data_IF_342011991433
#
_entry.id   IF_342011991433
#
_cell.length_a   1.000
_cell.length_b   1.000
_cell.length_c   1.000
_cell.angle_alpha   90.00
_cell.angle_beta   90.00
_cell.angle_gamma   90.00
#
_symmetry.space_group_name_H-M   'P 1'
#
loop_
_entity.id
_entity.type
_entity.pdbx_description
1 polymer ?
#
# COMPACT_ATOMS: atom_id res chain seq x y z
N UNK A 1 -15.03 13.66 -10.11
CA UNK A 1 -14.47 12.11 -10.80
C UNK A 1 -13.29 12.10 -11.57
N UNK A 2 -12.44 12.94 -11.58
CA UNK A 2 -11.05 12.41 -12.25
C UNK A 2 -10.01 12.04 -11.23
N UNK A 3 -10.58 12.37 -10.03
CA UNK A 3 -9.47 11.71 -9.21
C UNK A 3 -9.83 10.19 -8.56
N UNK A 4 -10.99 9.48 -8.21
CA UNK A 4 -11.30 8.15 -8.43
C UNK A 4 -10.70 7.51 -9.97
N UNK A 5 -10.78 7.68 -10.46
CA UNK A 5 -10.24 7.08 -11.68
C UNK A 5 -8.55 6.76 -12.04
N UNK A 6 -8.02 7.80 -11.64
CA UNK A 6 -6.48 8.13 -11.46
C UNK A 6 -6.05 6.81 -10.24
N UNK A 7 -6.74 7.19 -9.07
CA UNK A 7 -6.67 6.05 -8.26
C UNK A 7 -7.06 5.03 -8.58
N UNK A 8 -7.88 4.38 -9.58
CA UNK A 8 -8.33 2.81 -9.69
C UNK A 8 -7.17 2.78 -10.37
N UNK A 9 -6.72 3.51 -11.46
CA UNK A 9 -5.50 2.59 -12.36
C UNK A 9 -4.12 2.70 -12.21
N UNK A 10 -4.31 3.52 -11.19
CA UNK A 10 -2.77 3.61 -10.72
C UNK A 10 -2.51 2.88 -9.44
N UNK A 11 -3.27 2.23 -8.85
CA UNK A 11 -3.22 1.83 -7.23
C UNK A 11 -3.65 0.22 -7.55
N UNK A 12 -4.45 0.00 -8.82
CA UNK A 12 -4.93 -1.56 -8.97
C UNK A 12 -5.78 -1.87 -8.15
N UNK A 13 -6.39 -1.15 -7.94
CA UNK A 13 -7.83 -1.48 -7.20
C UNK A 13 -8.91 -2.28 -7.79
N UNK A 14 -9.33 -3.68 -7.60
CA UNK A 14 -10.29 -4.36 -7.96
C UNK A 14 -11.75 -3.58 -7.73
N UNK A 15 -12.41 -3.68 -9.44
CA UNK A 15 -13.82 -2.88 -9.54
C UNK A 15 -14.40 -3.49 -8.61
N UNK A 16 -15.49 -2.33 -7.75
CA UNK A 16 -16.20 -2.30 -6.62
C UNK A 16 -17.43 -3.65 -7.03
N UNK A 17 -17.42 -3.94 -7.86
CA UNK A 17 -18.61 -5.34 -8.53
C UNK A 17 -17.57 -7.07 -7.93
N UNK A 18 -15.26 -6.49 -8.38
CA UNK A 18 -15.50 -8.24 -8.65
C UNK A 18 -14.29 -8.03 -7.17
N UNK A 19 -14.50 -9.13 -6.51
CA UNK A 19 -13.55 -9.68 -5.58
C UNK A 19 -13.52 -8.82 -4.54
N UNK A 20 -14.78 -9.21 -3.65
CA UNK A 20 -14.71 -9.14 -2.15
C UNK A 20 -13.82 -10.29 -1.18
N UNK A 21 -12.67 -9.52 -1.42
CA UNK A 21 -12.27 -10.51 -0.62
C UNK A 21 -12.28 -10.83 1.05
N UNK A 22 -12.55 -12.05 1.35
CA UNK A 22 -12.70 -12.66 2.57
C UNK A 22 -11.29 -12.52 3.85
N UNK A 23 -10.90 -11.53 4.69
CA UNK A 23 -10.03 -10.68 5.67
C UNK A 23 -10.47 -12.29 6.52
N UNK A 24 -11.35 -12.84 6.99
CA UNK A 24 -11.30 -13.54 8.33
C UNK A 24 -10.92 -15.21 7.80
N UNK A 25 -11.09 -15.31 5.62
CA UNK A 25 -10.62 -16.19 5.85
C UNK A 25 -8.85 -16.61 4.91
N UNK A 26 -8.31 -15.21 5.12
CA UNK A 26 -7.36 -14.99 3.77
C UNK A 26 -6.23 -15.99 3.68
N UNK A 27 -6.15 -17.00 4.80
CA UNK A 27 -5.00 -17.62 4.81
C UNK A 27 -5.64 -19.36 3.34
N UNK A 28 -6.91 -19.37 3.07
CA UNK A 28 -7.67 -20.13 2.30
C UNK A 28 -8.33 -19.31 1.23
N UNK A 29 -8.30 -18.59 1.10
CA UNK A 29 -9.60 -17.36 0.16
C UNK A 29 -8.85 -17.78 -1.14
N UNK A 30 -9.66 -17.90 -2.32
CA UNK A 30 -9.29 -18.82 -3.46
C UNK A 30 -8.81 -17.20 -4.46
N UNK A 31 -9.80 -16.30 -4.19
CA UNK A 31 -9.60 -14.88 -5.03
C UNK A 31 -8.27 -14.28 -4.09
N UNK A 32 -8.28 -14.29 -3.16
CA UNK A 32 -6.60 -14.10 -2.85
C UNK A 32 -5.60 -14.81 -3.30
N UNK A 33 -5.85 -16.01 -3.47
CA UNK A 33 -4.62 -16.99 -4.07
C UNK A 33 -4.62 -16.25 -5.46
N UNK A 34 -5.59 -16.16 -6.29
CA UNK A 34 -5.81 -15.77 -7.56
C UNK A 34 -4.87 -14.64 -7.77
N UNK A 35 -5.04 -13.54 -7.06
CA UNK A 35 -4.40 -12.15 -7.21
C UNK A 35 -2.72 -12.55 -6.90
N UNK A 36 -2.59 -13.16 -6.20
CA UNK A 36 -1.24 -13.84 -5.90
C UNK A 36 -0.80 -14.34 -6.97
N UNK A 37 -1.12 -15.53 -7.68
CA UNK A 37 -1.17 -16.34 -8.70
C UNK A 37 -0.75 -15.04 -9.59
N UNK A 38 -1.65 -14.27 -10.13
CA UNK A 38 -1.96 -13.36 -11.04
C UNK A 38 -0.40 -11.96 -11.30
N UNK A 39 -0.49 -11.43 -9.83
CA UNK A 39 0.76 -10.68 -9.99
C UNK A 39 1.78 -11.16 -8.92
N UNK A 40 2.16 -12.26 -9.62
CA UNK A 40 3.11 -12.78 -8.70
C UNK A 40 3.77 -12.36 -7.11
N UNK A 41 2.78 -12.56 -6.62
CA UNK A 41 3.14 -12.59 -5.16
C UNK A 41 3.62 -13.52 -4.68
N UNK A 42 4.44 -14.04 -4.35
CA UNK A 42 4.88 -14.89 -3.85
C UNK A 42 5.48 -15.14 -2.29
N UNK A 43 5.68 -13.89 -1.63
CA UNK A 43 5.93 -13.76 -0.42
C UNK A 43 4.92 -13.04 0.43
N UNK A 44 4.73 -13.57 1.69
CA UNK A 44 3.80 -12.92 2.78
C UNK A 44 4.50 -12.74 4.30
N UNK A 45 4.29 -11.60 4.72
CA UNK A 45 3.59 -11.83 6.26
C UNK A 45 2.14 -11.61 6.81
N UNK A 46 1.91 -10.88 8.35
CA UNK A 46 1.12 -10.38 8.84
C UNK A 46 1.79 -9.47 10.25
N UNK A 47 1.69 -8.29 9.95
CA UNK A 47 1.83 -6.83 10.82
C UNK A 47 0.77 -6.26 11.70
N UNK A 48 0.93 -6.48 12.93
CA UNK A 48 -0.37 -5.75 13.43
C UNK A 48 0.23 -4.33 14.37
N UNK A 49 -0.06 -3.71 13.66
CA UNK A 49 0.63 -2.09 14.36
C UNK A 49 -0.37 -1.41 15.24
N UNK A 50 -0.53 -1.62 16.81
CA UNK A 50 -1.02 -1.55 17.72
C UNK A 50 0.26 -0.79 19.11
N UNK A 51 -0.04 0.21 19.32
CA UNK A 51 0.77 0.16 20.54
C UNK A 51 1.57 -0.45 21.66
N UNK A 52 0.95 -1.68 21.30
CA UNK A 52 0.78 -2.59 22.95
C UNK A 52 1.91 -3.81 22.24
N UNK A 53 1.42 -4.07 20.90
CA UNK A 53 1.80 -5.72 20.02
C UNK A 53 3.15 -5.22 18.95
N UNK A 54 3.27 -3.74 18.77
CA UNK A 54 4.10 -3.99 17.80
C UNK A 54 5.67 -3.18 18.59
N UNK A 55 6.72 -4.07 17.99
CA UNK A 55 7.99 -3.23 19.18
C UNK A 55 8.91 -2.24 18.22
N UNK A 56 9.10 -1.36 19.03
CA UNK A 56 9.86 -0.28 18.39
C UNK A 56 8.34 0.80 17.86
N UNK A 57 7.29 0.73 18.44
CA UNK A 57 5.96 1.04 18.36
C UNK A 57 6.46 2.72 17.88
N UNK A 58 6.62 3.68 19.08
CA UNK A 58 6.82 4.75 18.58
C UNK A 58 7.81 5.35 17.28
N UNK A 59 8.80 4.29 16.99
CA UNK A 59 9.64 5.10 15.87
C UNK A 59 8.92 4.34 14.63
N UNK A 60 9.10 3.35 14.35
CA UNK A 60 7.93 2.68 13.48
C UNK A 60 6.64 3.52 13.19
N UNK A 61 6.13 3.67 13.70
CA UNK A 61 4.91 5.01 13.17
C UNK A 61 5.27 6.41 12.52
N UNK A 62 6.44 6.62 13.37
CA UNK A 62 7.17 7.87 12.89
C UNK A 62 8.02 8.20 11.17
N UNK A 63 8.41 6.69 10.97
CA UNK A 63 9.18 6.60 10.04
C UNK A 63 7.83 6.07 8.72
N UNK A 64 6.65 5.63 9.31
CA UNK A 64 5.77 5.10 8.14
C UNK A 64 4.81 6.42 8.12
N UNK A 65 5.22 7.17 8.62
CA UNK A 65 4.47 9.03 8.35
C UNK A 65 5.29 9.77 7.44
N UNK A 66 6.60 9.94 7.52
CA UNK A 66 7.35 10.06 7.19
C UNK A 66 7.29 10.35 5.64
N UNK A 67 6.87 11.13 4.65
CA UNK A 67 7.16 10.97 3.24
C UNK A 67 8.13 10.27 2.47
N UNK A 68 8.13 8.82 2.09
CA UNK A 68 8.88 8.20 1.53
C UNK A 68 8.58 7.27 0.42
N UNK A 69 9.46 6.84 -0.24
CA UNK A 69 8.97 5.98 -1.63
C UNK A 69 10.06 4.59 -1.38
N UNK A 70 9.58 3.64 -2.21
CA UNK A 70 10.30 2.65 -1.64
C UNK A 70 10.50 1.75 -3.80
N UNK A 71 11.34 1.04 -3.65
CA UNK A 71 12.09 0.84 -4.88
C UNK A 71 11.17 -0.72 -5.73
N UNK A 72 10.19 -1.22 -4.72
CA UNK A 72 9.38 -2.06 -5.05
C UNK A 72 8.33 -1.47 -4.60
N UNK A 73 7.27 -2.19 -5.22
CA UNK A 73 5.62 -2.39 -4.84
C UNK A 73 5.13 -1.99 -3.44
N UNK A 74 4.63 -1.15 -2.88
CA UNK A 74 4.06 -1.90 -1.27
C UNK A 74 2.69 -2.14 -1.63
N UNK A 75 2.51 -3.43 -1.24
CA UNK A 75 0.90 -4.03 -1.54
C UNK A 75 1.13 -4.60 0.13
N UNK A 76 -0.56 -4.07 0.46
CA UNK A 76 -1.50 -4.24 1.84
C UNK A 76 -2.71 -4.88 1.44
N UNK A 77 -2.91 -5.62 2.32
CA UNK A 77 -3.98 -6.40 2.62
C UNK A 77 -4.73 -5.82 4.15
N UNK A 78 -5.35 -5.13 4.22
CA UNK A 78 -6.19 -5.28 5.46
C UNK A 78 -6.93 -6.31 6.47
N UNK A 79 -6.24 -7.07 7.21
CA UNK A 79 -7.09 -8.07 7.63
C UNK A 79 -8.47 -7.29 8.87
N UNK A 80 -8.23 -6.73 9.49
CA UNK A 80 -8.77 -6.01 10.46
C UNK A 80 -7.78 -4.38 10.86
N UNK A 81 -8.95 -3.74 11.86
CA UNK A 81 -8.74 -2.32 12.00
C UNK A 81 -8.80 -1.16 10.54
N UNK A 82 -8.51 -0.50 10.74
CA UNK A 82 -8.10 0.69 9.50
C UNK A 82 -6.77 1.87 10.15
N UNK A 83 -6.63 2.37 8.54
CA UNK A 83 -5.38 3.57 8.49
C UNK A 83 -5.76 4.21 7.11
N UNK A 84 -4.58 5.18 7.17
CA UNK A 84 -4.97 6.06 5.75
C UNK A 84 -3.75 5.62 5.26
N UNK A 85 -3.86 5.59 3.74
CA UNK A 85 -2.69 5.82 3.07
C UNK A 85 -2.29 7.55 2.46
N UNK A 86 -1.48 8.04 2.73
CA UNK A 86 -1.54 9.67 2.13
C UNK A 86 -0.90 9.41 0.81
N UNK A 87 -0.95 9.15 -0.41
CA UNK A 87 0.05 9.53 -1.80
C UNK A 87 -0.29 10.96 -2.35
N UNK A 88 1.09 11.32 -3.32
CA UNK A 88 1.04 12.28 -3.79
C UNK A 88 0.21 12.08 -5.63
N UNK A 89 -0.42 13.56 -6.13
CA UNK A 89 -1.23 13.00 -7.15
C UNK A 89 -0.44 13.79 -7.63
N UNK A 90 -0.81 13.76 -9.70
CA UNK A 90 0.26 14.29 -10.16
C UNK A 90 0.57 15.82 -10.22
N UNK A 91 -0.14 16.26 -9.67
CA UNK A 91 0.12 18.27 -9.05
C UNK A 91 0.67 18.15 -7.62
N UNK A 92 1.21 17.04 -7.24
CA UNK A 92 2.19 16.98 -6.10
C UNK A 92 1.13 17.25 -5.01
N UNK A 93 0.03 16.95 -4.86
CA UNK A 93 -0.85 17.28 -3.88
C UNK A 93 -1.08 15.87 -3.17
N UNK A 94 -1.31 16.25 -1.92
CA UNK A 94 -2.10 14.97 -0.87
C UNK A 94 -3.63 14.52 -1.28
N UNK A 95 -3.59 12.99 -1.75
CA UNK A 95 -4.57 12.22 -1.33
C UNK A 95 -4.70 11.47 -0.66
N UNK A 96 -5.80 11.56 0.18
CA UNK A 96 -6.08 10.44 1.19
C UNK A 96 -6.65 9.40 0.98
N UNK A 97 -5.94 8.18 1.15
CA UNK A 97 -6.84 6.88 1.13
C UNK A 97 -7.23 5.91 2.34
N UNK A 98 -8.63 6.12 2.39
CA UNK A 98 -8.72 5.32 3.82
C UNK A 98 -8.91 3.79 3.65
N UNK A 99 -8.33 3.32 4.02
CA UNK A 99 -8.47 1.96 4.14
C UNK A 99 -9.02 1.15 5.68
N UNK A 100 -9.90 -0.19 5.25
CA UNK A 100 -10.37 -0.63 5.90
C UNK A 100 -10.33 -2.32 6.10
N UNK A 101 -11.23 -2.82 6.88
CA UNK A 101 -10.68 -4.66 7.02
C UNK A 101 -11.75 -5.21 5.51
N UNK A 102 -10.97 -5.79 4.69
CA UNK A 102 -11.13 -6.15 3.38
C UNK A 102 -10.28 -5.13 2.12
N UNK A 103 -10.22 -4.36 2.56
CA UNK A 103 -9.21 -3.70 1.12
C UNK A 103 -7.98 -3.83 0.91
N UNK A 104 -7.78 -4.07 0.05
CA UNK A 104 -6.18 -4.41 -1.19
C UNK A 104 -5.72 -3.34 -1.43
N UNK A 105 -4.29 -2.78 -1.30
CA UNK A 105 -4.10 -1.87 -1.92
C UNK A 105 -2.29 -2.23 -2.74
N UNK A 106 -2.29 -1.67 -3.67
CA UNK A 106 -1.39 -1.86 -4.40
C UNK A 106 0.00 -0.15 -4.95
N UNK A 107 0.77 0.11 -3.66
CA UNK A 107 1.29 1.21 -4.35
C UNK A 107 2.52 0.84 -5.15
N UNK A 108 2.75 1.67 -6.22
CA UNK A 108 3.45 1.37 -7.14
C UNK A 108 4.80 2.20 -6.74
N UNK A 109 6.18 1.13 -7.25
CA UNK A 109 7.19 1.76 -7.07
C UNK A 109 7.95 2.65 -7.46
N UNK A 110 8.60 4.13 -6.89
CA UNK A 110 8.78 5.00 -6.79
C UNK A 110 7.54 6.06 -6.37
N UNK A 111 6.33 5.81 -6.20
CA UNK A 111 5.49 6.51 -5.56
C UNK A 111 5.73 7.45 -4.33
N UNK A 112 5.98 8.55 -4.26
CA UNK A 112 5.75 9.28 -3.12
C UNK A 112 4.36 9.54 -1.98
N UNK A 113 4.40 8.44 -0.75
CA UNK A 113 3.48 7.84 0.33
C UNK A 113 3.95 7.52 1.54
N UNK A 114 2.55 7.73 2.22
CA UNK A 114 2.75 7.70 4.05
C UNK A 114 1.69 7.49 4.34
N UNK A 115 2.05 6.07 5.49
CA UNK A 115 1.07 5.60 6.47
C UNK A 115 0.54 6.24 7.56
N UNK A 116 -0.58 6.39 7.93
CA UNK A 116 -1.18 6.45 9.22
C UNK A 116 -1.95 5.89 9.99
N UNK A 117 -2.36 5.43 11.05
CA UNK A 117 -3.50 5.06 11.75
C UNK A 117 -4.43 5.77 11.42
N UNK A 118 -5.61 5.72 11.94
CA UNK A 118 -6.72 6.61 12.17
C UNK A 118 -7.23 6.84 13.56
N UNK A 119 -8.03 7.39 13.92
CA UNK A 119 -8.42 8.02 15.12
C UNK A 119 -8.70 6.45 16.29
N UNK A 120 -8.76 4.95 15.70
CA UNK A 120 -9.02 3.71 16.53
C UNK A 120 -7.54 3.31 16.75
N UNK A 121 -6.33 3.91 16.23
CA UNK A 121 -5.18 3.38 16.59
C UNK A 121 -4.52 2.08 16.67
N UNK A 122 -5.60 1.28 15.53
CA UNK A 122 -5.19 -0.58 15.58
C UNK A 122 -5.30 -0.65 13.83
N UNK A 123 -4.05 -1.71 13.20
CA UNK A 123 -4.39 -2.13 12.30
C UNK A 123 -3.77 -3.49 12.26
N UNK A 124 -4.66 -4.51 11.51
CA UNK A 124 -3.82 -5.59 11.72
C UNK A 124 -3.90 -6.03 9.85
N UNK A 125 -2.56 -5.75 9.09
CA UNK A 125 -2.19 -6.31 7.55
C UNK A 125 -1.91 -7.14 7.30
N UNK A 126 -1.53 -7.84 6.19
CA UNK A 126 -0.74 -8.95 5.64
C UNK A 126 0.11 -7.97 4.47
N UNK A 127 1.29 -8.31 4.33
CA UNK A 127 2.01 -7.66 3.24
C UNK A 127 2.70 -8.31 2.65
N UNK A 128 2.40 -8.14 1.31
CA UNK A 128 2.74 -8.68 0.29
C UNK A 128 3.96 -8.56 -0.68
N UNK A 129 4.95 -9.31 -1.47
CA UNK A 129 5.84 -9.09 -1.84
C UNK A 129 6.24 -9.75 -3.31
N UNK A 130 6.47 -9.29 -4.04
CA UNK A 130 6.68 -10.06 -5.30
C UNK A 130 8.32 -10.59 -5.07
N UNK A 131 8.61 -11.89 -4.99
CA UNK A 131 10.37 -11.93 -4.57
C UNK A 131 10.31 -12.34 -2.90
N UNK A 132 11.75 -12.20 -2.34
CA UNK A 132 12.16 -11.42 -0.99
C UNK A 132 12.20 -9.97 -1.01
N UNK A 133 11.19 -9.47 0.20
CA UNK A 133 11.22 -8.87 0.83
C UNK A 133 11.98 -7.26 1.12
N UNK A 134 11.97 -6.26 0.51
CA UNK A 134 13.00 -5.09 0.78
C UNK A 134 11.59 -4.08 1.51
N UNK A 135 12.24 -3.90 2.92
CA UNK A 135 11.02 -3.05 3.33
C UNK A 135 12.18 -1.66 3.51
N UNK A 136 13.11 -1.16 2.81
CA UNK A 136 13.74 0.16 2.65
C UNK A 136 13.05 1.15 2.46
N UNK A 137 12.76 2.02 3.37
CA UNK A 137 12.04 3.53 2.70
C UNK A 137 13.00 4.94 2.82
N UNK A 138 13.36 4.99 1.42
CA UNK A 138 13.75 6.62 0.88
C UNK A 138 13.12 7.64 1.13
N UNK A 139 13.29 8.45 2.01
CA UNK A 139 12.39 9.47 2.70
C UNK A 139 12.34 10.57 1.51
N UNK A 140 11.73 11.24 1.12
CA UNK A 140 12.31 12.45 0.07
C UNK A 140 13.05 13.38 0.89
N UNK A 141 13.50 14.11 -0.12
CA UNK A 141 13.57 13.85 -1.32
C UNK A 141 14.76 12.71 -1.78
N UNK A 142 14.46 11.69 -2.95
CA UNK A 142 14.80 10.42 -3.78
C UNK A 142 14.52 10.11 -4.51
N UNK A 143 14.39 11.23 -5.52
CA UNK A 143 14.48 11.79 -7.15
C UNK A 143 15.37 10.93 -7.74
N UNK A 144 16.72 10.38 -7.06
CA UNK A 144 18.05 10.18 -7.91
C UNK A 144 17.86 8.51 -7.91
N UNK A 145 16.67 8.11 -7.62
CA UNK A 145 16.11 6.23 -7.59
C UNK A 145 15.39 5.87 -9.28
N UNK A 146 16.05 5.19 -9.98
CA UNK A 146 15.44 4.87 -11.66
C UNK A 146 13.96 4.16 -11.15
N UNK A 147 13.38 3.59 -10.06
CA UNK A 147 12.00 3.44 -9.73
C UNK A 147 11.11 4.71 -9.49
N UNK A 148 11.65 5.94 -9.61
CA UNK A 148 11.32 7.15 -9.19
C UNK A 148 10.85 7.87 -10.69
N UNK A 149 12.12 7.28 -11.72
CA UNK A 149 12.25 7.85 -12.94
C UNK A 149 11.09 6.79 -13.81
N UNK A 150 10.82 6.13 -13.78
CA UNK A 150 10.09 5.22 -14.39
C UNK A 150 8.41 5.42 -13.98
N UNK A 151 8.40 5.46 -12.88
CA UNK A 151 7.00 6.03 -12.26
C UNK A 151 6.41 7.14 -12.65
N UNK A 152 7.43 8.30 -13.18
CA UNK A 152 7.01 9.48 -14.04
C UNK A 152 6.62 9.31 -14.96
N UNK A 153 7.49 8.70 -15.69
CA UNK A 153 7.09 8.14 -17.11
C UNK A 153 5.86 7.45 -17.11
N UNK A 154 6.03 6.46 -16.41
CA UNK A 154 4.25 6.10 -16.32
C UNK A 154 3.34 6.87 -15.95
N UNK A 155 3.15 7.82 -15.20
CA UNK A 155 2.45 9.05 -14.87
C UNK A 155 1.93 9.88 -15.59
N UNK A 156 3.29 10.40 -16.80
CA UNK A 156 2.90 11.29 -18.27
C UNK A 156 2.20 10.08 -19.40
N UNK A 157 1.96 8.78 -19.24
CA UNK A 157 1.31 8.08 -20.25
C UNK A 157 0.01 8.05 -19.87
N UNK A 158 -0.50 8.31 -18.38
CA UNK A 158 -1.74 7.50 -18.16
C UNK A 158 -2.78 9.13 -17.78
N UNK A 159 -3.40 9.50 -19.11
CA UNK A 159 -4.39 10.70 -18.34
C UNK A 159 -5.41 11.30 -17.64
#
# INVERSE_FOLDING_TARGET
MQGCEWICGVFGRSDPQDLLLDADKYENDPELEKIRKERNYSWMDVITICKDKLPNYEEKIKMFYEEHLHLDDEIRYILDGSGYFDVRDKEDRWIRIFMEKGDMITLPAGIYHRFTLDEKNYVKAMRLFVGDPVWTAYNRPADHFEARGQYLEFLAQTA
#
